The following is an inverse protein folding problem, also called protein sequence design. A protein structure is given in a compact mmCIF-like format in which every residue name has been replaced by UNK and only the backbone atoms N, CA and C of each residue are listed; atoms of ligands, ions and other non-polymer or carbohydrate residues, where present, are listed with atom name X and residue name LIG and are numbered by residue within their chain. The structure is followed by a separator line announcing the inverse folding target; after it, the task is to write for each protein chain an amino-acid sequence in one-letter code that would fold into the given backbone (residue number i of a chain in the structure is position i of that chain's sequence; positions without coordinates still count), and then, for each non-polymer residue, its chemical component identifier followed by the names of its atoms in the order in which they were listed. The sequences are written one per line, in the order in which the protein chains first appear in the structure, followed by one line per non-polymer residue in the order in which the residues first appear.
data_IF_789649663930
#
_entry.id   IF_789649663930
#
_cell.length_a   1.000
_cell.length_b   1.000
_cell.length_c   1.000
_cell.angle_alpha   90.00
_cell.angle_beta   90.00
_cell.angle_gamma   90.00
#
_symmetry.space_group_name_H-M   'P 1'
#
loop_
_entity.id
_entity.type
_entity.pdbx_description
1 polymer ?
#
# COMPACT_ATOMS: atom_id res chain seq x y z
N UNK A 1 27.62 11.00 30.88
CA UNK A 1 26.55 11.05 30.52
C UNK A 1 25.92 9.64 29.99
N UNK A 2 24.80 9.27 30.94
CA UNK A 2 24.34 7.81 30.32
C UNK A 2 23.62 7.81 30.22
N UNK A 3 23.80 6.83 28.99
CA UNK A 3 22.37 7.00 27.99
C UNK A 3 22.12 5.42 28.42
N UNK A 4 21.06 5.32 29.04
CA UNK A 4 20.11 4.57 29.00
C UNK A 4 19.23 3.97 28.08
N UNK A 5 19.99 3.10 27.05
CA UNK A 5 19.20 2.31 26.13
C UNK A 5 18.18 1.28 26.54
N UNK A 6 16.90 1.54 26.62
CA UNK A 6 16.45 0.96 27.02
C UNK A 6 16.16 -0.46 25.86
N UNK A 7 16.05 -1.45 26.18
CA UNK A 7 16.11 -2.86 25.15
C UNK A 7 14.01 -2.65 25.11
N UNK A 8 14.50 -1.53 23.77
CA UNK A 8 12.46 -1.90 23.43
C UNK A 8 12.72 -3.14 22.44
N UNK A 9 12.13 -4.31 23.42
CA UNK A 9 11.37 -5.42 22.52
C UNK A 9 10.63 -5.71 22.34
N UNK A 10 10.47 -5.15 20.76
CA UNK A 10 9.58 -5.27 19.58
C UNK A 10 8.73 -6.56 19.59
N UNK A 11 8.56 -6.51 20.48
CA UNK A 11 7.70 -8.35 20.34
C UNK A 11 6.57 -7.97 19.16
N UNK A 12 6.70 -8.37 17.98
CA UNK A 12 5.86 -7.93 17.04
C UNK A 12 4.80 -9.14 17.03
N UNK A 13 3.40 -8.72 17.48
CA UNK A 13 2.26 -9.64 17.63
C UNK A 13 2.27 -10.48 16.50
N UNK A 14 2.15 -11.30 16.24
CA UNK A 14 1.46 -12.53 15.13
C UNK A 14 0.10 -11.67 15.10
N UNK A 15 -0.25 -10.53 14.15
CA UNK A 15 -1.47 -10.18 13.55
C UNK A 15 -2.03 -11.59 13.05
N UNK A 16 -3.29 -12.26 13.10
CA UNK A 16 -3.86 -13.30 12.72
C UNK A 16 -4.27 -12.21 10.75
N UNK A 17 -3.00 -12.91 10.39
CA UNK A 17 -3.08 -12.59 8.70
C UNK A 17 -2.93 -14.46 8.02
N UNK A 18 -3.53 -14.75 7.52
CA UNK A 18 -4.03 -14.86 6.25
C UNK A 18 -5.60 -14.86 6.39
N UNK A 19 -5.86 -15.43 6.90
CA UNK A 19 -7.52 -15.49 7.04
C UNK A 19 -8.81 -15.25 6.15
N UNK A 20 -8.44 -13.44 6.29
CA UNK A 20 -9.78 -12.78 5.27
C UNK A 20 -9.44 -12.45 3.77
N UNK A 21 -8.02 -12.68 3.24
CA UNK A 21 -7.76 -12.79 1.88
C UNK A 21 -8.65 -14.14 0.97
N UNK A 22 -8.27 -15.57 1.75
CA UNK A 22 -8.88 -16.82 1.54
C UNK A 22 -10.37 -16.62 1.32
N UNK A 23 -11.03 -15.90 2.68
CA UNK A 23 -12.59 -16.00 3.04
C UNK A 23 -12.87 -14.91 2.24
N UNK A 24 -12.52 -13.69 1.66
CA UNK A 24 -13.03 -12.40 0.56
C UNK A 24 -13.02 -13.55 -0.72
N UNK A 25 -11.94 -14.24 -0.89
CA UNK A 25 -11.60 -15.32 -1.79
C UNK A 25 -13.02 -16.38 -2.59
N UNK A 26 -13.09 -16.99 -1.50
CA UNK A 26 -14.28 -18.02 -1.45
C UNK A 26 -15.54 -17.34 -1.44
N UNK A 27 -15.59 -16.43 -0.66
CA UNK A 27 -17.46 -15.80 -1.04
C UNK A 27 -17.28 -14.86 -2.10
N UNK A 28 -16.37 -14.59 -3.21
CA UNK A 28 -16.22 -13.67 -4.49
C UNK A 28 -17.02 -15.02 -5.15
N UNK A 29 -16.28 -16.28 -4.82
CA UNK A 29 -16.37 -17.45 -6.00
C UNK A 29 -17.70 -18.48 -5.70
N UNK A 30 -18.30 -17.88 -4.52
CA UNK A 30 -19.60 -18.24 -3.86
C UNK A 30 -20.85 -17.09 -4.61
N UNK A 31 -20.17 -16.00 -4.82
CA UNK A 31 -21.36 -15.47 -5.79
C UNK A 31 -21.25 -15.20 -6.98
N UNK A 32 -20.45 -16.46 -7.07
CA UNK A 32 -20.68 -16.86 -9.42
C UNK A 32 -19.35 -15.79 -9.49
N UNK A 33 -18.43 -15.08 -8.93
CA UNK A 33 -17.19 -14.53 -9.54
C UNK A 33 -16.07 -14.87 -9.97
N UNK A 34 -15.79 -15.21 -10.92
CA UNK A 34 -14.69 -16.12 -11.40
C UNK A 34 -13.68 -15.42 -10.86
N UNK A 35 -12.67 -15.41 -9.58
CA UNK A 35 -11.75 -15.04 -8.95
C UNK A 35 -10.22 -16.17 -8.77
N UNK A 36 -9.25 -15.64 -8.54
CA UNK A 36 -8.16 -16.52 -8.57
C UNK A 36 -7.42 -15.53 -7.25
N UNK A 37 -6.65 -16.24 -6.24
CA UNK A 37 -5.59 -15.63 -5.79
C UNK A 37 -4.37 -15.44 -6.39
N UNK A 38 -3.59 -14.12 -6.28
CA UNK A 38 -2.21 -13.71 -7.21
C UNK A 38 -1.25 -14.50 -5.91
N UNK A 39 0.01 -14.99 -6.08
CA UNK A 39 1.21 -15.03 -5.83
C UNK A 39 1.64 -13.66 -4.59
N UNK A 40 1.71 -14.29 -3.44
CA UNK A 40 2.35 -13.46 -2.73
C UNK A 40 3.63 -12.37 -3.13
N UNK A 41 3.76 -11.15 -3.17
CA UNK A 41 4.81 -10.52 -3.76
C UNK A 41 4.80 -10.11 -5.23
N UNK A 42 3.90 -10.26 -5.78
CA UNK A 42 3.66 -9.85 -7.15
C UNK A 42 3.57 -8.68 -6.86
N UNK A 43 4.30 -7.75 -8.05
CA UNK A 43 4.91 -6.49 -8.36
C UNK A 43 3.58 -5.67 -8.65
N UNK A 44 2.19 -6.59 -8.79
CA UNK A 44 0.93 -5.76 -8.81
C UNK A 44 0.34 -5.48 -7.59
N UNK A 45 1.05 -6.38 -6.34
CA UNK A 45 0.93 -5.45 -5.08
C UNK A 45 1.23 -3.89 -4.76
N UNK A 46 2.22 -3.71 -5.39
CA UNK A 46 2.82 -2.09 -5.44
C UNK A 46 2.35 -1.10 -6.60
N UNK A 47 1.35 -1.79 -7.14
CA UNK A 47 0.79 -1.11 -8.47
C UNK A 47 -0.81 0.50 -7.34
N UNK A 48 -0.27 1.56 -7.76
CA UNK A 48 -1.71 2.46 -7.01
C UNK A 48 -1.14 2.53 -5.79
N UNK A 49 -0.07 2.17 -5.16
CA UNK A 49 0.31 3.20 -3.52
C UNK A 49 1.16 3.50 -3.62
N UNK A 50 0.75 4.66 -2.98
CA UNK A 50 1.78 5.76 -2.48
C UNK A 50 1.04 5.36 -0.65
N UNK A 51 1.83 4.55 -0.09
CA UNK A 51 1.06 3.46 1.42
C UNK A 51 1.29 4.39 2.28
N UNK A 52 0.51 4.97 2.97
CA UNK A 52 0.62 6.19 4.56
C UNK A 52 1.43 4.72 5.35
N UNK A 53 2.31 5.45 5.98
CA UNK A 53 3.27 4.79 7.49
C UNK A 53 2.11 3.76 7.99
N UNK A 54 2.25 2.27 7.91
CA UNK A 54 1.62 1.74 8.70
C UNK A 54 0.97 0.73 8.32
N UNK A 55 0.48 0.88 6.67
CA UNK A 55 -0.58 0.25 5.54
C UNK A 55 0.05 -0.89 5.15
N UNK A 56 -0.08 -2.36 5.12
CA UNK A 56 0.55 -3.49 4.41
C UNK A 56 -0.53 -3.88 3.64
N UNK A 57 0.41 -4.25 2.38
CA UNK A 57 -0.77 -5.66 1.87
C UNK A 57 -0.65 -6.92 2.15
N UNK A 58 -2.17 -7.32 2.01
CA UNK A 58 -2.03 -8.60 2.67
C UNK A 58 -2.04 -9.71 1.32
N UNK A 59 -2.47 -9.03 -0.25
CA UNK A 59 -2.39 -9.56 -1.00
C UNK A 59 -3.30 -9.40 -1.92
N UNK A 60 -3.13 -9.62 -3.47
CA UNK A 60 -4.31 -9.42 -4.42
C UNK A 60 -4.70 -10.22 -4.83
N UNK A 61 -6.63 -10.48 -5.04
CA UNK A 61 -7.38 -11.45 -5.70
C UNK A 61 -7.47 -11.00 -7.44
N UNK A 62 -7.24 -11.54 -8.43
CA UNK A 62 -7.69 -11.67 -9.48
C UNK A 62 -9.00 -11.94 -9.72
N UNK A 63 -9.11 -10.61 -10.33
CA UNK A 63 -11.04 -10.93 -10.41
C UNK A 63 -10.76 -11.37 -12.81
N UNK A 64 -11.45 -12.55 -13.37
CA UNK A 64 -11.49 -12.44 -14.22
C UNK A 64 -12.60 -11.86 -15.16
N UNK A 65 -12.89 -11.46 -16.65
CA UNK A 65 -13.74 -11.33 -17.22
C UNK A 65 -14.47 -10.12 -16.34
N UNK A 66 -14.23 -9.31 -15.69
CA UNK A 66 -14.47 -8.06 -14.79
C UNK A 66 -14.08 -6.63 -15.49
N UNK A 67 -14.88 -5.36 -15.05
CA UNK A 67 -13.97 -4.24 -15.60
C UNK A 67 -13.17 -4.01 -14.32
N UNK A 68 -12.95 -4.40 -13.36
CA UNK A 68 -11.93 -4.29 -12.35
C UNK A 68 -11.25 -5.81 -12.50
N UNK A 69 -9.74 -5.76 -12.60
CA UNK A 69 -8.90 -6.20 -12.83
C UNK A 69 -8.38 -7.43 -11.68
N UNK A 70 -8.21 -6.44 -10.32
CA UNK A 70 -7.49 -6.76 -9.04
C UNK A 70 -8.19 -6.32 -8.40
N UNK A 71 -8.11 -6.85 -6.68
CA UNK A 71 -8.55 -6.47 -5.74
C UNK A 71 -7.17 -6.55 -4.53
N UNK A 72 -6.74 -5.58 -4.25
CA UNK A 72 -5.65 -5.42 -3.18
C UNK A 72 -6.00 -5.34 -1.64
N UNK A 73 -5.82 -6.48 -0.94
CA UNK A 73 -6.02 -6.36 0.68
C UNK A 73 -5.21 -5.40 1.50
N UNK A 74 -5.67 -4.27 1.82
CA UNK A 74 -4.47 -3.56 3.03
C UNK A 74 -4.74 -4.15 3.78
N UNK A 75 -4.12 -4.24 5.03
CA UNK A 75 -4.59 -4.05 7.00
C UNK A 75 -3.49 -2.82 6.99
N UNK A 76 -4.04 -2.01 7.70
CA UNK A 76 -3.87 -0.89 8.83
C UNK A 76 -3.85 -1.19 10.42
N UNK A 77 -2.73 -1.52 11.26
CA UNK A 77 -2.72 -1.68 11.97
C UNK A 77 -2.39 -0.83 13.39
N UNK A 78 -3.43 -1.01 14.43
CA UNK A 78 -3.53 0.13 15.11
C UNK A 78 -3.34 -0.94 17.21
N UNK A 79 -3.25 -0.01 18.09
CA UNK A 79 -3.32 -0.53 19.12
C UNK A 79 -4.65 -1.27 19.13
N UNK A 80 -5.48 -1.17 18.63
CA UNK A 80 -6.85 -1.59 19.08
C UNK A 80 -7.59 -2.68 18.11
N UNK A 81 -6.28 -2.98 16.88
CA UNK A 81 -6.84 -4.11 16.12
C UNK A 81 -6.25 -4.02 14.92
N UNK A 82 -6.95 -4.57 13.62
CA UNK A 82 -6.08 -4.56 12.29
C UNK A 82 -7.79 -3.96 11.92
N UNK A 83 -7.51 -2.86 10.64
CA UNK A 83 -8.67 -2.57 9.78
C UNK A 83 -8.15 -3.09 8.58
N UNK A 84 -8.94 -3.47 7.57
CA UNK A 84 -9.23 -3.78 6.42
C UNK A 84 -9.84 -2.89 5.23
N UNK A 85 -8.59 -2.56 4.28
CA UNK A 85 -9.29 -2.26 3.13
C UNK A 85 -9.31 -2.72 1.82
N UNK A 86 -10.40 -2.57 0.98
CA UNK A 86 -10.10 -3.02 -0.42
C UNK A 86 -9.52 -2.16 -1.44
N UNK A 87 -8.84 -2.19 -2.03
CA UNK A 87 -8.72 -1.53 -3.30
C UNK A 87 -8.61 -1.64 -4.28
N UNK A 88 -9.74 -1.47 -5.03
CA UNK A 88 -9.84 -1.79 -6.55
C UNK A 88 -8.96 -1.34 -7.71
N UNK A 89 -8.42 -2.37 -8.48
CA UNK A 89 -7.22 -2.12 -9.52
C UNK A 89 -7.73 -2.62 -10.67
N UNK A 90 -7.95 -1.25 -11.89
CA UNK A 90 -8.17 -1.43 -12.94
C UNK A 90 -6.85 -1.47 -13.92
N UNK A 91 -6.62 -2.46 -14.64
CA UNK A 91 -5.47 -2.52 -16.25
C UNK A 91 -5.59 -1.41 -16.84
N UNK A 92 -5.36 -0.34 -17.07
CA UNK A 92 -5.07 0.66 -18.16
C UNK A 92 -3.61 0.32 -18.81
N UNK A 93 -3.62 0.01 -20.19
CA UNK A 93 -2.26 0.30 -20.64
C UNK A 93 -1.28 1.27 -20.33
N UNK A 94 -1.82 2.04 -19.90
CA UNK A 94 -0.96 2.92 -19.16
C UNK A 94 -0.06 2.82 -17.64
N UNK A 95 -0.69 1.87 -17.01
CA UNK A 95 -0.34 1.46 -15.94
C UNK A 95 0.34 -0.17 -15.99
N UNK A 96 0.22 -0.56 -16.97
CA UNK A 96 1.13 -2.17 -16.99
C UNK A 96 2.40 -1.83 -17.69
N UNK A 97 2.63 -1.01 -18.58
CA UNK A 97 3.88 -0.59 -19.23
C UNK A 97 4.82 -0.45 -18.05
N UNK A 98 6.03 -1.04 -18.33
CA UNK A 98 7.53 -0.53 -16.90
C UNK A 98 7.49 0.86 -17.09
N UNK A 99 6.90 1.87 -16.58
CA UNK A 99 6.94 3.42 -16.68
C UNK A 99 7.98 3.20 -15.49
N UNK A 100 9.18 3.97 -15.30
CA UNK A 100 9.56 4.94 -14.01
C UNK A 100 8.40 6.04 -13.91
N UNK A 101 7.88 6.01 -12.96
CA UNK A 101 6.95 7.00 -12.35
C UNK A 101 7.91 8.50 -12.33
N UNK A 102 7.37 8.92 -13.07
CA UNK A 102 8.67 10.77 -12.93
C UNK A 102 8.18 11.53 -11.92
N UNK A 103 8.88 11.45 -11.22
CA UNK A 103 8.62 12.07 -9.78
C UNK A 103 8.74 13.47 -9.86
N UNK A 104 8.28 13.79 -10.78
CA UNK A 104 8.54 15.53 -10.92
C UNK A 104 7.09 16.15 -9.86
N UNK A 105 7.69 16.65 -8.95
CA UNK A 105 6.65 17.28 -7.88
C UNK A 105 7.05 18.82 -7.46
N UNK A 106 5.97 19.77 -7.16
CA UNK A 106 6.79 20.68 -7.07
C UNK A 106 7.48 20.81 -5.19
N UNK A 107 8.62 21.20 -5.11
CA UNK A 107 8.93 21.29 -3.28
C UNK A 107 9.16 23.12 -3.09
N UNK A 108 8.16 23.50 -2.01
CA UNK A 108 8.95 25.00 -1.78
C UNK A 108 9.86 24.82 -0.64
N UNK A 109 11.06 26.07 -1.17
CA UNK A 109 12.14 26.22 -0.28
C UNK A 109 11.88 27.24 0.72
N UNK A 110 11.89 26.70 1.83
CA UNK A 110 11.80 27.62 3.46
C UNK A 110 12.89 28.28 3.63
N UNK A 111 13.09 29.67 4.23
CA UNK A 111 14.23 30.27 4.79
C UNK A 111 14.63 29.26 5.77
N UNK A 112 16.10 29.24 5.89
CA UNK A 112 16.72 28.63 7.53
C UNK A 112 16.68 29.94 8.39
N UNK A 113 16.63 29.45 10.02
CA UNK A 113 17.35 28.35 10.34
C UNK A 113 16.53 27.13 10.06
N UNK A 114 15.05 27.28 10.59
CA UNK A 114 13.95 25.89 10.19
C UNK A 114 12.49 26.69 10.17
N UNK A 115 11.50 26.38 9.74
CA UNK A 115 10.35 27.16 9.17
C UNK A 115 9.76 28.13 8.59
N UNK A 116 11.36 28.76 8.14
CA UNK A 116 10.81 30.56 7.51
C UNK A 116 9.76 30.34 6.53
N UNK A 117 9.49 31.55 6.14
CA UNK A 117 8.38 32.33 4.89
C UNK A 117 8.85 30.62 3.90
N UNK A 118 7.94 30.56 2.89
CA UNK A 118 8.23 29.95 1.47
C UNK A 118 9.25 31.25 0.65
N UNK A 119 10.45 30.97 0.22
CA UNK A 119 11.19 32.34 -0.58
C UNK A 119 11.28 31.44 -2.03
N UNK A 120 11.33 30.50 -2.45
CA UNK A 120 11.07 29.94 -3.75
C UNK A 120 10.17 28.53 -3.59
N UNK A 121 9.81 28.36 -5.32
CA UNK A 121 8.50 26.95 -5.18
C UNK A 121 9.70 26.50 -6.55
N UNK A 122 10.29 25.58 -6.34
CA UNK A 122 11.15 24.29 -7.27
C UNK A 122 10.36 23.25 -7.54
N UNK A 123 10.52 22.87 -9.18
CA UNK A 123 10.33 21.79 -9.65
C UNK A 123 11.64 20.92 -9.12
N UNK A 124 10.75 19.51 -8.26
CA UNK A 124 12.10 18.51 -8.64
C UNK A 124 11.81 17.68 -9.51
N UNK A 125 12.36 16.65 -10.25
CA UNK A 125 12.08 15.51 -11.17
C UNK A 125 12.70 14.59 -11.15
N UNK A 126 12.94 13.51 -11.75
CA UNK A 126 13.88 13.09 -12.90
C UNK A 126 14.36 14.13 -13.82
#
# INVERSE_FOLDING_TARGET
MVVIGLPLALRKRKKVGPQKREELCQYLKEMGIKVSLAEKGDDKEKIGLSRASGQKSEGTIQLQEQNINFINIISASSQYGTNYFLDHLVKSPNIMGGRTLKKTRLIRKKSPPLWGKVVAIEWKGD
#
